data_IF_353767050066
#
_entry.id   IF_353767050066
#
_cell.length_a   1.000
_cell.length_b   1.000
_cell.length_c   1.000
_cell.angle_alpha   90.00
_cell.angle_beta   90.00
_cell.angle_gamma   90.00
#
_symmetry.space_group_name_H-M   'P 1'
#
loop_
_entity.id
_entity.type
_entity.pdbx_description
1 polymer ?
#
# COMPACT_ATOMS: atom_id res chain seq x y z
N UNK A 1 -0.02 14.59 3.13
CA UNK A 1 0.82 13.22 2.88
C UNK A 1 1.94 13.71 2.16
N UNK A 2 3.03 13.46 2.32
CA UNK A 2 4.35 13.90 1.71
C UNK A 2 4.79 13.21 0.89
N UNK A 3 3.64 12.24 -0.46
CA UNK A 3 4.14 11.87 -1.83
C UNK A 3 4.63 12.92 -2.93
N UNK A 4 5.68 11.94 -3.76
CA UNK A 4 6.07 13.14 -4.91
C UNK A 4 5.25 12.36 -5.96
N UNK A 5 4.14 12.22 -6.26
CA UNK A 5 3.40 11.20 -7.33
C UNK A 5 1.95 11.71 -7.38
N UNK A 6 1.32 12.16 -8.31
CA UNK A 6 0.19 12.60 -9.36
C UNK A 6 -0.45 11.60 -10.05
N UNK A 7 -1.98 11.18 -9.67
CA UNK A 7 -2.76 10.25 -10.98
C UNK A 7 -3.61 11.06 -11.10
N UNK A 8 -3.87 11.63 -12.72
CA UNK A 8 -5.34 11.90 -12.90
C UNK A 8 -5.92 11.27 -14.50
N UNK A 9 -6.79 10.82 -14.41
CA UNK A 9 -8.45 9.98 -15.24
C UNK A 9 -8.11 11.11 -16.06
N UNK A 10 -7.83 10.42 -17.30
CA UNK A 10 -8.46 11.42 -18.52
C UNK A 10 -9.59 10.82 -18.90
N UNK A 11 -10.49 11.41 -19.42
CA UNK A 11 -11.71 10.85 -19.56
C UNK A 11 -11.52 10.38 -21.37
N UNK A 12 -11.14 11.26 -21.83
CA UNK A 12 -11.19 10.87 -23.20
C UNK A 12 -10.32 9.72 -23.67
N UNK A 13 -10.53 9.28 -24.12
CA UNK A 13 -9.34 7.53 -23.90
C UNK A 13 -9.47 7.15 -22.86
N UNK A 14 -10.17 7.39 -22.00
CA UNK A 14 -10.19 6.26 -20.71
C UNK A 14 -9.03 5.61 -19.84
N UNK A 15 -7.67 7.28 -19.69
CA UNK A 15 -6.52 6.89 -19.50
C UNK A 15 -6.05 7.02 -18.15
N UNK A 16 -5.51 6.45 -17.03
CA UNK A 16 -5.25 7.13 -16.00
C UNK A 16 -3.84 7.11 -16.17
N UNK A 17 -3.23 8.60 -15.67
CA UNK A 17 -1.85 9.34 -16.31
C UNK A 17 -1.50 9.50 -14.49
N UNK A 18 -0.17 8.64 -14.77
CA UNK A 18 0.73 8.72 -13.48
C UNK A 18 2.14 9.68 -13.91
N UNK A 19 2.69 10.54 -12.78
CA UNK A 19 4.03 11.30 -13.00
C UNK A 19 4.53 10.97 -11.48
N UNK A 20 5.54 10.80 -11.34
CA UNK A 20 6.38 10.60 -10.15
C UNK A 20 7.51 11.26 -10.66
N UNK A 21 7.75 12.46 -9.80
CA UNK A 21 8.52 14.03 -9.57
C UNK A 21 8.43 14.45 -7.99
N UNK A 22 9.29 13.47 -6.90
CA UNK A 22 9.55 14.01 -5.57
C UNK A 22 10.31 14.88 -5.85
N UNK A 23 11.31 15.76 -6.53
CA UNK A 23 11.50 16.57 -6.28
C UNK A 23 11.21 18.35 -6.78
N UNK A 24 9.65 18.04 -7.40
CA UNK A 24 8.95 18.84 -7.95
C UNK A 24 7.47 18.91 -7.22
N UNK A 25 7.31 17.42 -7.09
CA UNK A 25 5.52 17.54 -6.65
C UNK A 25 5.47 17.35 -4.89
N UNK A 26 6.57 16.81 -4.55
CA UNK A 26 6.47 16.82 -2.69
C UNK A 26 6.26 18.63 -2.03
N UNK A 27 5.80 18.46 -1.74
CA UNK A 27 5.16 19.50 -0.51
C UNK A 27 6.16 19.79 0.33
N UNK A 28 6.71 21.25 0.76
CA UNK A 28 7.56 21.71 1.58
C UNK A 28 7.36 21.08 2.61
N UNK A 29 6.39 20.91 3.37
CA UNK A 29 5.22 20.44 4.60
C UNK A 29 3.95 19.81 4.32
N UNK A 30 3.78 18.92 5.39
CA UNK A 30 2.12 18.44 5.05
C UNK A 30 1.39 18.84 6.55
N UNK A 31 0.59 19.51 7.01
CA UNK A 31 -0.25 19.51 8.17
C UNK A 31 -0.86 17.98 7.91
N UNK A 32 -0.96 16.81 9.12
CA UNK A 32 -1.78 16.28 9.30
C UNK A 32 -2.42 15.76 10.34
N UNK A 33 -3.95 16.58 9.97
CA UNK A 33 -5.18 16.19 11.03
C UNK A 33 -5.47 15.19 10.69
N UNK A 34 -5.67 13.91 11.89
CA UNK A 34 -6.48 12.51 11.55
C UNK A 34 -7.94 13.22 11.54
N UNK A 35 -8.58 14.02 12.48
CA UNK A 35 -9.83 14.02 12.40
C UNK A 35 -10.46 14.87 11.28
N UNK A 36 -9.69 15.34 10.09
CA UNK A 36 -10.37 15.42 8.77
C UNK A 36 -10.58 14.65 7.97
N UNK A 37 -10.32 12.59 8.59
CA UNK A 37 -10.72 11.93 8.07
C UNK A 37 -11.94 11.30 8.58
N UNK A 38 -12.40 11.61 9.36
CA UNK A 38 -13.54 11.25 10.60
C UNK A 38 -14.58 10.77 9.22
N UNK A 39 -14.85 11.65 8.69
CA UNK A 39 -16.11 12.07 7.84
C UNK A 39 -16.29 10.58 6.24
N UNK A 40 -14.87 10.19 6.19
CA UNK A 40 -14.81 8.91 5.09
C UNK A 40 -15.55 8.23 5.41
N UNK A 41 -16.33 7.23 4.56
CA UNK A 41 -17.20 6.12 4.46
C UNK A 41 -16.01 5.48 5.08
N UNK A 42 -16.80 4.10 5.10
CA UNK A 42 -16.19 2.63 5.69
C UNK A 42 -15.61 2.32 4.40
N UNK A 43 -16.05 2.16 3.27
CA UNK A 43 -15.52 2.31 1.67
C UNK A 43 -14.29 2.68 1.59
N UNK A 44 -13.97 4.21 1.48
CA UNK A 44 -13.27 4.91 1.19
C UNK A 44 -11.93 4.72 2.27
N UNK A 45 -12.16 4.52 3.54
CA UNK A 45 -11.27 4.19 4.90
C UNK A 45 -10.85 2.76 4.17
N UNK A 46 -11.48 1.95 3.99
CA UNK A 46 -10.75 0.45 3.48
C UNK A 46 -10.43 0.46 1.99
N UNK A 47 -11.05 0.72 0.99
CA UNK A 47 -10.06 1.09 0.05
C UNK A 47 -8.65 1.72 0.17
N UNK A 48 -8.57 2.88 1.11
CA UNK A 48 -6.94 3.62 1.22
C UNK A 48 -6.45 2.57 2.09
N UNK A 49 -6.84 1.91 3.03
CA UNK A 49 -6.27 1.23 3.86
C UNK A 49 -5.49 -0.07 2.99
N UNK A 50 -6.12 -0.75 1.84
CA UNK A 50 -5.62 -1.61 0.49
C UNK A 50 -4.51 -1.11 -0.08
N UNK A 51 -4.78 0.60 -0.58
CA UNK A 51 -3.95 1.03 -1.38
C UNK A 51 -2.64 1.24 -0.68
N UNK A 52 -2.14 1.69 1.06
CA UNK A 52 -1.09 1.92 1.77
C UNK A 52 -0.35 0.04 1.77
N UNK A 53 -1.37 -0.86 1.69
CA UNK A 53 -0.55 -2.28 2.05
C UNK A 53 -0.36 -2.61 0.63
N UNK A 54 -0.88 -2.10 -0.50
CA UNK A 54 -0.11 -2.00 -1.74
C UNK A 54 1.26 -1.73 -2.20
N UNK A 55 0.96 -0.36 -2.21
CA UNK A 55 2.17 0.24 -1.83
C UNK A 55 3.68 -0.17 -1.15
N UNK A 56 2.95 -0.53 0.38
CA UNK A 56 4.41 -1.27 0.66
C UNK A 56 4.51 -2.74 0.23
N UNK A 57 3.93 -3.54 -0.17
CA UNK A 57 3.77 -4.49 -0.41
C UNK A 57 4.80 -4.83 -2.08
N UNK A 58 4.60 -3.66 -2.93
CA UNK A 58 5.02 -3.68 -4.22
C UNK A 58 6.90 -2.64 -4.22
N UNK A 59 7.34 -2.91 -3.20
CA UNK A 59 8.23 -2.54 -2.40
C UNK A 59 8.98 -3.37 -2.01
N UNK A 60 8.00 -4.12 -1.19
CA UNK A 60 9.05 -5.52 -0.43
C UNK A 60 9.04 -7.06 -1.05
N UNK A 61 8.13 -7.05 -2.10
CA UNK A 61 8.37 -7.97 -2.61
C UNK A 61 9.53 -8.21 -3.88
N UNK A 62 10.00 -7.06 -3.90
CA UNK A 62 11.83 -7.09 -4.72
C UNK A 62 12.49 -8.00 -4.74
N UNK A 63 13.11 -8.61 -5.52
CA UNK A 63 14.15 -9.44 -6.02
C UNK A 63 15.59 -8.82 -5.71
N UNK A 64 15.48 -7.78 -5.22
CA UNK A 64 17.02 -7.05 -4.49
C UNK A 64 17.23 -7.95 -2.76
N UNK A 65 18.45 -8.33 -3.13
CA UNK A 65 18.97 -9.34 -1.77
C UNK A 65 19.82 -8.32 -0.74
N UNK A 66 19.94 -9.18 1.02
CA UNK A 66 20.10 -8.38 1.52
C UNK A 66 20.00 -7.14 1.93
N UNK A 67 18.81 -6.54 1.71
CA UNK A 67 17.47 -5.70 2.14
C UNK A 67 16.81 -5.85 3.76
N UNK A 68 17.72 -6.36 4.74
CA UNK A 68 16.76 -6.63 6.20
C UNK A 68 16.51 -5.39 6.42
N UNK A 69 16.87 -4.63 6.78
CA UNK A 69 16.37 -3.48 7.53
C UNK A 69 15.11 -2.99 6.24
N UNK A 70 15.23 -2.55 5.12
CA UNK A 70 14.15 -2.44 4.54
C UNK A 70 12.81 -3.02 4.63
N UNK A 71 13.31 -4.61 4.54
CA UNK A 71 12.26 -5.38 5.13
C UNK A 71 11.62 -5.58 6.23
N UNK A 72 11.96 -5.15 6.99
CA UNK A 72 11.34 -5.02 9.15
C UNK A 72 10.80 -3.76 8.90
N UNK A 73 11.01 -3.10 8.25
CA UNK A 73 10.23 -1.26 7.54
C UNK A 73 9.38 -1.53 7.35
N UNK A 74 8.74 -2.27 6.53
CA UNK A 74 8.06 -2.82 5.33
C UNK A 74 6.84 -3.52 6.43
N UNK A 75 7.60 -4.74 6.74
CA UNK A 75 6.98 -5.62 7.86
C UNK A 75 6.45 -4.85 8.98
N UNK A 76 7.20 -3.85 9.92
CA UNK A 76 6.69 -3.26 10.46
C UNK A 76 5.38 -2.78 10.49
N UNK A 77 5.74 -1.80 9.07
CA UNK A 77 4.28 -0.75 8.95
C UNK A 77 3.30 -1.47 8.41
N UNK A 78 3.22 -2.68 7.65
CA UNK A 78 2.59 -3.58 7.33
C UNK A 78 1.77 -3.94 8.78
N UNK A 79 2.30 -4.88 9.35
CA UNK A 79 1.83 -5.35 10.69
C UNK A 79 1.05 -4.14 11.20
N UNK A 80 1.28 -3.12 11.75
CA UNK A 80 0.62 -1.93 12.29
C UNK A 80 -0.52 -1.54 11.45
N UNK A 81 -0.50 -1.34 9.94
CA UNK A 81 -1.96 -1.26 9.32
C UNK A 81 -2.75 -2.85 9.99
N UNK A 82 -2.38 -3.59 9.63
CA UNK A 82 -2.94 -4.91 9.97
C UNK A 82 -4.14 -4.79 11.19
N UNK A 83 -3.07 -4.45 12.35
CA UNK A 83 -3.58 -4.14 13.67
C UNK A 83 -4.67 -3.04 13.85
N UNK A 84 -4.64 -2.17 13.04
CA UNK A 84 -4.86 -0.55 13.29
C UNK A 84 -6.87 -0.53 11.98
N UNK A 85 -6.39 -1.52 11.29
CA UNK A 85 -7.65 -1.37 10.38
C UNK A 85 -8.82 -1.90 11.17
N UNK A 86 -8.74 -3.07 11.85
CA UNK A 86 -10.21 -3.02 12.00
C UNK A 86 -10.99 -2.17 13.11
N UNK A 87 -9.76 -1.69 13.97
CA UNK A 87 -10.03 -0.58 14.60
C UNK A 87 -10.60 0.53 14.36
N UNK A 88 -9.96 1.29 13.06
CA UNK A 88 -10.75 2.21 12.50
C UNK A 88 -12.02 2.11 11.61
N UNK A 89 -12.21 0.49 11.29
CA UNK A 89 -13.20 0.50 10.93
C UNK A 89 -14.56 0.28 11.37
N UNK A 90 -14.58 -0.34 12.57
CA UNK A 90 -15.32 0.12 13.85
C UNK A 90 -15.74 1.17 14.65
N UNK A 91 -14.26 2.45 14.56
CA UNK A 91 -14.35 3.24 15.73
C UNK A 91 -14.17 4.29 14.74
N UNK A 92 -14.64 4.70 13.45
CA UNK A 92 -14.51 5.67 12.54
C UNK A 92 -14.08 6.76 12.90
N UNK A 93 -14.39 7.15 13.96
CA UNK A 93 -13.60 8.66 14.81
C UNK A 93 -12.76 8.37 16.27
N UNK A 94 -12.20 7.14 15.50
CA UNK A 94 -11.16 6.71 17.25
C UNK A 94 -9.73 7.90 16.41
N UNK A 95 -9.27 8.30 17.33
CA UNK A 95 -8.05 9.56 17.14
C UNK A 95 -6.77 8.80 16.75
N UNK A 96 -6.89 7.78 18.13
CA UNK A 96 -5.26 7.18 17.64
C UNK A 96 -4.79 6.09 16.85
N UNK A 97 -6.29 5.53 16.35
CA UNK A 97 -6.43 4.50 15.08
C UNK A 97 -6.48 5.07 13.81
N UNK A 98 -7.09 6.45 13.84
CA UNK A 98 -6.90 7.49 12.11
C UNK A 98 -5.50 8.43 12.29
N UNK A 99 -4.92 8.16 13.37
CA UNK A 99 -3.52 8.90 13.51
C UNK A 99 -2.54 7.82 13.04
N UNK A 100 -2.64 6.60 13.45
CA UNK A 100 -1.78 5.47 13.02
C UNK A 100 -2.06 5.12 11.54
N UNK A 101 -3.17 4.91 11.17
CA UNK A 101 -3.57 5.10 9.86
C UNK A 101 -3.02 6.38 8.63
N UNK A 102 -3.15 7.42 8.94
CA UNK A 102 -2.55 8.37 8.51
C UNK A 102 -1.38 8.05 8.25
N UNK A 103 -0.32 8.14 9.29
CA UNK A 103 0.66 8.32 9.44
C UNK A 103 1.47 6.92 8.71
N UNK A 104 0.70 5.65 8.39
CA UNK A 104 1.79 4.52 7.91
C UNK A 104 1.06 4.75 5.97
N UNK A 105 -0.10 5.59 6.04
CA UNK A 105 -0.56 5.88 4.44
C UNK A 105 0.64 6.87 4.09
N UNK A 106 1.65 7.77 5.02
CA UNK A 106 2.89 8.81 4.83
C UNK A 106 4.06 7.64 4.37
N UNK A 107 4.36 6.71 4.72
CA UNK A 107 4.98 5.92 5.14
C UNK A 107 5.30 5.35 3.89
N UNK A 108 4.21 4.44 3.57
CA UNK A 108 3.52 3.96 2.70
C UNK A 108 4.19 4.77 1.19
N UNK A 109 3.62 5.80 1.39
CA UNK A 109 3.99 7.00 -0.29
C UNK A 109 4.75 7.52 -0.27
N UNK A 110 6.38 8.06 0.87
CA UNK A 110 7.52 8.79 0.48
C UNK A 110 8.68 7.87 -0.16
N UNK A 111 8.89 6.81 0.19
CA UNK A 111 9.30 6.01 -0.71
C UNK A 111 10.27 5.58 0.34
N UNK A 112 9.60 5.77 1.59
CA UNK A 112 10.48 5.29 3.28
C UNK A 112 10.57 3.58 3.01
N UNK A 113 9.84 3.41 2.83
CA UNK A 113 9.71 1.42 2.64
C UNK A 113 10.58 1.14 1.63
N UNK A 114 10.75 1.96 0.14
CA UNK A 114 11.68 1.34 -0.90
C UNK A 114 13.06 1.73 -0.95
N UNK A 115 13.66 2.08 0.21
CA UNK A 115 15.32 2.83 0.30
C UNK A 115 16.23 1.16 -0.15
N UNK A 116 16.99 1.52 -1.00
CA UNK A 116 17.82 0.46 -1.94
C UNK A 116 17.57 -1.13 -2.27
N UNK A 117 15.91 -1.05 -2.61
CA UNK A 117 15.00 -1.52 -2.87
C UNK A 117 14.70 -1.55 -4.79
N UNK A 118 14.67 -2.30 -5.67
CA UNK A 118 14.13 -2.18 -6.85
C UNK A 118 12.52 -2.73 -6.15
N UNK A 119 12.03 -1.54 -7.06
CA UNK A 119 10.04 -1.73 -7.15
C UNK A 119 9.61 -1.97 -8.15
N UNK A 120 8.86 -2.78 -7.77
CA UNK A 120 7.63 -4.03 -9.17
C UNK A 120 6.44 -3.04 -8.56
N UNK A 121 5.74 -2.41 -9.74
CA UNK A 121 4.97 -1.61 -9.60
C UNK A 121 3.57 -2.11 -10.88
N UNK A 122 3.64 -3.30 -10.88
CA UNK A 122 2.78 -4.47 -12.12
C UNK A 122 1.29 -4.36 -11.33
N UNK A 123 0.99 -4.82 -10.46
CA UNK A 123 -0.43 -4.61 -10.25
C UNK A 123 -1.13 -3.32 -9.44
N UNK A 124 -0.45 -2.62 -9.28
CA UNK A 124 -0.72 -1.15 -9.54
C UNK A 124 -0.86 -0.50 -11.20
N UNK A 125 0.01 -0.79 -11.91
CA UNK A 125 -0.12 -0.54 -13.69
C UNK A 125 -1.52 -1.44 -14.24
N UNK A 126 -1.81 -2.71 -13.75
CA UNK A 126 -2.64 -3.69 -14.06
C UNK A 126 -3.81 -2.58 -13.69
N UNK A 127 -4.21 -2.11 -12.91
CA UNK A 127 -4.90 -1.30 -11.75
C UNK A 127 -5.43 -0.66 -12.46
N UNK A 128 -4.90 0.06 -12.79
CA UNK A 128 -4.70 1.94 -13.42
C UNK A 128 -5.99 1.42 -14.71
N UNK A 129 -5.37 0.73 -15.40
CA UNK A 129 -6.30 0.40 -16.93
C UNK A 129 -7.99 -0.04 -16.37
N UNK A 130 -7.80 -0.74 -15.16
CA UNK A 130 -9.54 -1.74 -15.06
C UNK A 130 -9.89 0.12 -13.96
N UNK A 131 -9.61 0.37 -13.40
CA UNK A 131 -9.95 1.82 -13.00
C UNK A 131 -9.92 3.11 -13.62
N UNK A 132 -9.52 2.94 -15.21
CA UNK A 132 -9.95 4.13 -16.19
C UNK A 132 -10.68 2.96 -16.72
N UNK A 133 -11.06 2.09 -17.20
CA UNK A 133 -11.88 1.76 -18.21
C UNK A 133 -13.75 1.43 -17.27
N UNK A 134 -13.23 0.91 -16.06
CA UNK A 134 -14.95 0.59 -14.96
C UNK A 134 -15.01 1.78 -13.92
N UNK A 135 -14.46 2.64 -13.91
CA UNK A 135 -14.49 3.96 -13.08
C UNK A 135 -14.13 3.33 -11.46
N UNK A 136 -13.72 2.08 -11.02
CA UNK A 136 -13.68 1.33 -10.07
C UNK A 136 -13.05 2.02 -8.94
N UNK A 137 -13.17 2.05 -7.75
CA UNK A 137 -12.13 3.25 -6.78
C UNK A 137 -11.36 2.02 -6.56
N UNK A 138 -9.90 2.89 -6.75
CA UNK A 138 -8.58 1.94 -6.90
C UNK A 138 -7.77 0.99 -5.82
N UNK A 139 -7.89 1.66 -4.72
CA UNK A 139 -7.77 0.85 -3.24
C UNK A 139 -9.01 -0.69 -3.73
N UNK A 140 -10.04 -0.78 -4.23
CA UNK A 140 -10.51 -2.15 -4.28
C UNK A 140 -9.99 -2.75 -5.49
N UNK A 141 -9.90 -1.89 -6.47
CA UNK A 141 -9.04 -2.71 -7.52
C UNK A 141 -7.87 -3.86 -7.18
N UNK A 142 -7.35 -3.38 -6.54
CA UNK A 142 -6.38 -3.52 -5.42
C UNK A 142 -6.36 -4.56 -4.70
N UNK A 143 -6.93 -4.50 -4.15
CA UNK A 143 -7.63 -5.67 -3.58
C UNK A 143 -7.94 -6.91 -4.03
N UNK A 144 -8.49 -7.15 -5.47
CA UNK A 144 -8.81 -8.40 -6.32
C UNK A 144 -7.42 -8.40 -6.98
N UNK A 145 -6.67 -7.87 -7.40
CA UNK A 145 -5.20 -8.05 -8.40
C UNK A 145 -4.45 -8.54 -7.37
N UNK A 146 -3.92 -7.73 -6.15
CA UNK A 146 -2.53 -8.17 -5.09
C UNK A 146 -3.31 -10.02 -5.06
N UNK A 147 -4.09 -10.00 -4.58
CA UNK A 147 -4.26 -11.29 -4.32
C UNK A 147 -4.07 -12.71 -4.90
N UNK A 148 -4.29 -12.39 -6.63
CA UNK A 148 -4.39 -12.89 -7.65
C UNK A 148 -2.34 -13.13 -8.08
N UNK A 149 -1.71 -11.65 -8.09
CA UNK A 149 -0.68 -11.63 -8.15
C UNK A 149 0.00 -12.16 -7.22
N UNK A 150 -0.40 -12.25 -6.23
CA UNK A 150 0.56 -12.77 -4.98
C UNK A 150 0.40 -14.46 -4.91
N UNK A 151 -0.58 -14.77 -5.67
CA UNK A 151 -0.37 -16.40 -6.15
C UNK A 151 0.49 -16.92 -7.13
N UNK A 152 0.52 -16.06 -7.99
CA UNK A 152 1.85 -16.13 -9.03
C UNK A 152 3.12 -15.60 -8.70
N UNK A 153 3.46 -14.59 -7.71
CA UNK A 153 4.54 -14.49 -7.19
C UNK A 153 4.97 -15.54 -6.04
N UNK A 154 4.37 -16.38 -5.33
CA UNK A 154 4.10 -17.65 -4.83
C UNK A 154 4.78 -18.93 -5.51
N UNK A 155 4.86 -19.23 -6.60
CA UNK A 155 5.41 -19.85 -7.50
C UNK A 155 6.76 -19.38 -7.85
N UNK A 156 7.31 -18.38 -7.73
CA UNK A 156 8.36 -17.84 -8.14
C UNK A 156 9.64 -17.33 -7.32
N UNK A 157 9.13 -16.84 -6.09
CA UNK A 157 9.39 -16.33 -4.86
C UNK A 157 9.02 -17.14 -3.58
N UNK A 158 8.79 -18.01 -3.35
CA UNK A 158 8.25 -19.04 -2.33
C UNK A 158 9.13 -18.59 -0.73
N UNK A 159 10.14 -18.23 -0.65
CA UNK A 159 10.75 -17.88 0.49
C UNK A 159 10.21 -16.04 0.63
N UNK A 160 9.97 -15.67 0.21
CA UNK A 160 9.29 -14.01 0.37
C UNK A 160 8.29 -14.31 0.76
N UNK A 161 7.61 -14.98 0.17
CA UNK A 161 5.81 -14.94 0.72
C UNK A 161 5.68 -15.83 1.72
N UNK A 162 6.70 -17.09 1.72
CA UNK A 162 6.41 -17.16 3.64
C UNK A 162 7.33 -16.16 4.50
N UNK A 163 8.22 -15.53 4.39
CA UNK A 163 8.70 -14.44 4.90
C UNK A 163 7.31 -13.76 5.42
N UNK A 164 6.38 -13.37 4.15
CA UNK A 164 5.41 -11.81 4.46
C UNK A 164 3.93 -12.86 5.43
N UNK A 165 4.03 -14.33 4.56
CA UNK A 165 2.92 -15.28 6.08
C UNK A 165 3.60 -14.51 7.38
N UNK A 166 4.91 -15.06 7.68
CA UNK A 166 5.32 -15.62 9.33
C UNK A 166 5.16 -14.23 9.41
N UNK A 167 6.06 -13.37 9.26
CA UNK A 167 6.30 -11.93 9.80
C UNK A 167 5.42 -10.57 9.82
N UNK A 168 4.67 -10.95 9.07
CA UNK A 168 3.47 -10.02 8.72
C UNK A 168 1.63 -10.49 9.76
N UNK A 169 1.60 -11.88 9.35
CA UNK A 169 0.44 -12.28 9.35
C UNK A 169 0.52 -13.43 10.75
N UNK A 170 1.53 -13.12 10.97
CA UNK A 170 1.91 -14.23 12.28
C UNK A 170 1.78 -15.69 11.98
N UNK A 171 1.82 -16.19 10.81
CA UNK A 171 1.62 -17.81 10.40
C UNK A 171 2.96 -18.46 10.69
N UNK A 172 2.11 -19.98 11.79
CA UNK A 172 2.97 -20.13 12.15
C UNK A 172 4.61 -20.63 11.06
N UNK A 173 5.86 -20.74 11.51
CA UNK A 173 7.22 -21.23 10.45
C UNK A 173 7.09 -22.41 10.40
N UNK A 174 6.51 -23.07 9.11
CA UNK A 174 6.74 -24.70 9.59
C UNK A 174 7.52 -24.74 8.06
N UNK A 175 8.02 -25.98 7.99
CA UNK A 175 8.75 -26.84 7.09
C UNK A 175 8.12 -27.45 6.35
N UNK A 176 6.75 -26.92 6.55
CA UNK A 176 5.44 -27.98 5.33
C UNK A 176 4.62 -26.18 4.23
N UNK A 177 5.78 -25.18 4.56
CA UNK A 177 5.19 -23.83 3.67
C UNK A 177 6.18 -23.90 2.20
#
# INVERSE_FOLDING_TARGET
>A
EGSGNAVITKLDGLRKLGIRTPEILRPVFAVMNPELTYTLSAWQTASGITDMMAHIMERYFSNTQGVEIADRMCEGVMKAIVNEAPRVMSEPDNYDARANIMWAGTVAHNGTCGVGCEEDWASHGLEHEISAIYDVTHGAGLAVIFPAWLTYAAKHNVGKVAQYAVRVWDVPDSDDL
#
